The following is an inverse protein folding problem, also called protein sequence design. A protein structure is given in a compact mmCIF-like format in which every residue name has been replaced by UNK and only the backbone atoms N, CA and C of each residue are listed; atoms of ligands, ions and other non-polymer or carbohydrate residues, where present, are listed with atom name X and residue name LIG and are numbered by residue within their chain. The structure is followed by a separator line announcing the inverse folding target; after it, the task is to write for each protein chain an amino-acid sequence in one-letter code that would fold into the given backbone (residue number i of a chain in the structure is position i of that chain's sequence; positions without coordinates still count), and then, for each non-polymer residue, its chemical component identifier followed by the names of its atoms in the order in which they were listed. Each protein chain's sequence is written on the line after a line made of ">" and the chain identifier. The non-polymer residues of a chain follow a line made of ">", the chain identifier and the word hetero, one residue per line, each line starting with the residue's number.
data_IF_650126929256
#
_entry.id   IF_650126929256
#
_cell.length_a   1.000
_cell.length_b   1.000
_cell.length_c   1.000
_cell.angle_alpha   90.00
_cell.angle_beta   90.00
_cell.angle_gamma   90.00
#
_symmetry.space_group_name_H-M   'P 1'
#
loop_
_entity.id
_entity.type
_entity.pdbx_description
1 polymer ?
#
# COMPACT_ATOMS: atom_id res chain seq x y z
N UNK A 1 14.82 -7.23 -9.43
CA UNK A 1 13.66 -8.64 -8.76
C UNK A 1 12.42 -8.26 -7.52
N UNK A 2 11.60 -8.76 -7.42
CA UNK A 2 10.29 -8.00 -6.47
C UNK A 2 10.31 -9.38 -5.31
N UNK A 3 10.63 -8.50 -4.07
CA UNK A 3 10.20 -9.14 -3.15
C UNK A 3 8.68 -8.85 -2.46
N UNK A 4 8.37 -9.72 -1.31
CA UNK A 4 6.95 -9.97 -0.90
C UNK A 4 6.91 -9.87 0.48
N UNK A 5 6.37 -9.08 1.36
CA UNK A 5 6.61 -9.07 2.68
C UNK A 5 5.56 -9.22 2.84
N UNK A 6 4.72 -8.33 3.09
CA UNK A 6 2.87 -8.51 3.33
C UNK A 6 3.17 -8.21 4.90
N UNK A 7 3.62 -7.10 5.04
CA UNK A 7 4.05 -6.38 6.45
C UNK A 7 3.33 -5.11 6.72
N UNK A 8 2.32 -5.11 7.94
CA UNK A 8 2.05 -3.83 8.34
C UNK A 8 2.53 -2.56 8.13
N UNK A 9 2.15 -1.59 7.56
CA UNK A 9 2.79 -0.53 8.08
C UNK A 9 1.69 1.14 8.24
N UNK A 10 2.53 1.74 8.97
CA UNK A 10 1.27 3.46 8.38
C UNK A 10 1.85 4.02 7.82
N UNK A 11 0.70 4.46 7.13
CA UNK A 11 0.54 5.42 5.60
C UNK A 11 -0.19 6.79 5.82
N UNK A 12 0.30 7.55 5.82
CA UNK A 12 -0.14 8.79 5.68
C UNK A 12 -0.92 9.18 4.56
N UNK A 13 -2.10 9.40 4.52
CA UNK A 13 -3.16 9.80 3.35
C UNK A 13 -3.40 10.84 3.15
N UNK A 14 -3.08 11.33 2.03
CA UNK A 14 -3.54 12.96 1.47
C UNK A 14 -4.99 12.95 2.14
N UNK A 15 -5.60 14.57 2.32
CA UNK A 15 -6.75 14.42 2.98
C UNK A 15 -8.26 14.51 1.99
N UNK A 16 -7.98 15.41 0.50
CA UNK A 16 -8.86 15.20 -0.32
C UNK A 16 -8.89 13.72 -1.13
N UNK A 17 -8.11 13.16 -1.69
CA UNK A 17 -7.68 12.05 -2.68
C UNK A 17 -7.80 11.14 -1.97
N UNK A 18 -7.56 11.40 -1.07
CA UNK A 18 -7.21 9.43 0.17
C UNK A 18 -5.91 8.77 -0.63
N UNK A 19 -5.12 9.39 -0.99
CA UNK A 19 -3.70 8.35 -1.72
C UNK A 19 -2.80 8.72 -0.59
N UNK A 20 -1.77 7.73 -0.50
CA UNK A 20 -0.84 7.56 0.42
C UNK A 20 0.11 8.60 -0.51
N UNK A 21 0.27 8.94 0.15
CA UNK A 21 1.65 10.23 0.68
C UNK A 21 2.97 9.87 1.25
N UNK A 22 2.77 9.32 2.21
CA UNK A 22 4.33 9.19 3.14
C UNK A 22 3.53 7.59 3.85
N UNK A 23 4.73 6.70 3.98
CA UNK A 23 4.91 5.67 4.94
C UNK A 23 6.03 5.22 5.83
N UNK A 24 5.71 4.37 6.85
CA UNK A 24 6.70 4.10 7.23
C UNK A 24 6.70 2.32 7.47
N UNK A 25 7.77 1.81 6.65
CA UNK A 25 8.22 0.46 6.67
C UNK A 25 9.72 0.33 7.98
N UNK A 26 9.36 -0.67 9.00
CA UNK A 26 10.52 -0.98 9.75
C UNK A 26 11.30 0.36 9.98
N UNK A 27 10.21 1.40 10.86
CA UNK A 27 10.89 1.92 11.18
C UNK A 27 11.91 3.38 10.57
N UNK A 28 11.71 2.86 9.17
CA UNK A 28 12.16 3.94 8.40
C UNK A 28 10.62 4.80 7.48
N UNK A 29 10.80 6.33 7.54
CA UNK A 29 9.89 6.72 6.67
C UNK A 29 10.15 6.88 5.16
N UNK A 30 9.11 6.77 4.01
CA UNK A 30 9.49 6.82 2.83
C UNK A 30 8.44 7.56 2.62
N UNK A 31 8.78 8.90 1.24
CA UNK A 31 7.40 9.99 0.55
C UNK A 31 7.32 9.02 -0.74
N UNK A 32 6.06 9.36 -0.72
CA UNK A 32 5.66 8.96 -2.42
C UNK A 32 5.68 10.02 -2.98
N UNK A 33 6.24 9.71 -4.46
CA UNK A 33 6.92 10.59 -5.41
C UNK A 33 5.42 10.54 -5.98
N UNK A 34 5.13 9.39 -7.00
CA UNK A 34 3.93 9.32 -7.62
C UNK A 34 3.20 8.33 -7.46
N UNK A 35 2.39 8.16 -7.61
CA UNK A 35 1.46 6.99 -7.78
C UNK A 35 1.24 6.04 -9.52
N UNK A 36 1.88 5.01 -9.49
CA UNK A 36 1.89 4.48 -10.29
C UNK A 36 0.91 3.22 -11.18
N UNK A 37 0.02 3.15 -10.00
CA UNK A 37 -1.22 2.12 -10.56
C UNK A 37 -2.32 2.57 -8.94
N UNK A 38 -3.39 1.99 -9.48
CA UNK A 38 -4.23 1.78 -8.43
C UNK A 38 -5.48 0.44 -8.73
N UNK A 39 -5.57 0.03 -7.62
CA UNK A 39 -6.64 -1.39 -8.24
C UNK A 39 -7.50 -1.88 -7.01
N UNK A 40 -8.49 -2.25 -7.22
CA UNK A 40 -9.13 -2.88 -5.87
C UNK A 40 -9.47 -4.43 -5.72
N UNK A 41 -9.08 -5.43 -4.98
CA UNK A 41 -9.00 -6.62 -4.70
C UNK A 41 -10.64 -6.57 -4.22
N UNK A 42 -11.57 -7.26 -4.12
CA UNK A 42 -12.68 -7.61 -3.15
C UNK A 42 -12.84 -9.34 -3.09
N UNK A 43 -13.11 -9.90 -2.32
CA UNK A 43 -12.69 -11.04 -1.95
C UNK A 43 -14.59 -11.80 -1.82
N UNK A 44 -14.81 -12.56 -2.29
CA UNK A 44 -16.18 -13.13 -1.59
C UNK A 44 -16.35 -13.26 0.31
N UNK A 45 -17.36 -12.43 -0.27
CA UNK A 45 -17.35 -12.44 1.37
C UNK A 45 -17.65 -13.21 2.20
N UNK A 46 -18.60 -14.21 1.93
CA UNK A 46 -18.78 -15.22 2.79
C UNK A 46 -17.34 -16.38 2.39
N UNK A 47 -16.74 -16.09 1.71
CA UNK A 47 -15.77 -17.14 1.47
C UNK A 47 -14.20 -16.54 2.49
N UNK A 48 -13.43 -15.88 2.02
CA UNK A 48 -12.40 -14.93 2.53
C UNK A 48 -12.77 -13.44 3.23
N UNK A 49 -13.80 -12.79 3.01
CA UNK A 49 -14.00 -11.05 3.61
C UNK A 49 -12.92 -10.35 3.11
N UNK A 50 -12.26 -10.30 1.84
CA UNK A 50 -11.17 -9.57 1.34
C UNK A 50 -12.19 -8.41 0.87
N UNK A 51 -11.67 -7.23 1.43
CA UNK A 51 -11.71 -6.19 0.24
C UNK A 51 -10.56 -5.19 0.80
N UNK A 52 -9.38 -4.98 -0.42
CA UNK A 52 -8.34 -4.41 -0.11
C UNK A 52 -8.58 -3.57 -1.71
N UNK A 53 -7.89 -2.15 -1.10
CA UNK A 53 -7.18 -1.12 -2.00
C UNK A 53 -6.21 -0.89 -2.51
N UNK A 54 -5.93 -0.99 -3.50
CA UNK A 54 -3.67 -1.36 -3.87
C UNK A 54 -3.74 -0.44 -4.44
N UNK A 55 -2.55 -0.26 -3.85
CA UNK A 55 -1.65 1.29 -4.69
C UNK A 55 -0.45 0.82 -4.91
N UNK A 56 0.19 1.14 -6.49
CA UNK A 56 1.43 1.04 -6.67
C UNK A 56 2.21 2.28 -6.87
N UNK A 57 3.32 2.52 -5.89
CA UNK A 57 3.76 3.84 -5.94
C UNK A 57 5.04 3.58 -6.51
N UNK A 58 5.95 4.96 -6.48
CA UNK A 58 7.06 4.78 -6.56
C UNK A 58 7.23 6.29 -5.22
N UNK A 59 8.84 5.63 -4.68
CA UNK A 59 8.77 6.39 -3.65
C UNK A 59 10.27 7.36 -3.90
N UNK A 60 10.16 7.91 -3.09
CA UNK A 60 11.55 9.40 -3.41
C UNK A 60 12.94 8.77 -3.52
N UNK A 61 14.45 8.57 -4.56
CA UNK A 61 14.61 7.38 -4.70
C UNK A 61 14.83 6.37 -6.09
N UNK A 62 13.61 6.26 -5.95
CA UNK A 62 12.89 5.34 -7.28
C UNK A 62 12.39 3.82 -6.71
N UNK A 63 12.45 3.46 -6.19
CA UNK A 63 11.77 2.25 -5.55
C UNK A 63 10.38 2.41 -5.46
N UNK A 64 9.96 1.14 -6.06
CA UNK A 64 8.49 1.27 -6.15
C UNK A 64 8.36 0.34 -5.30
N UNK A 65 6.67 0.65 -4.88
CA UNK A 65 6.67 -0.52 -3.53
C UNK A 65 4.85 -0.59 -4.33
N UNK A 66 4.20 -1.63 -3.46
CA UNK A 66 2.60 -2.02 -3.59
C UNK A 66 2.34 -2.37 -2.09
N UNK A 67 1.07 -1.30 -1.87
CA UNK A 67 0.78 -0.77 -0.19
C UNK A 67 -0.13 -1.31 -0.88
N UNK A 68 -1.33 -2.06 0.18
CA UNK A 68 -3.15 -1.70 0.01
C UNK A 68 -3.24 -1.44 1.18
N UNK A 69 -4.53 -1.03 1.47
CA UNK A 69 -5.52 -0.59 2.48
C UNK A 69 -6.63 -1.90 2.70
N UNK A 70 -6.39 -2.56 3.97
CA UNK A 70 -7.85 -3.65 4.06
C UNK A 70 -8.84 -2.56 4.93
N UNK A 71 -9.72 -2.73 3.98
CA UNK A 71 -11.16 -1.74 4.26
C UNK A 71 -11.93 -2.40 5.13
N UNK A 72 -11.85 -3.50 5.48
CA UNK A 72 -12.83 -4.33 6.31
C UNK A 72 -11.93 -4.12 8.05
N UNK A 73 -10.69 -4.34 7.83
CA UNK A 73 -10.15 -4.02 9.27
C UNK A 73 -9.50 -2.41 9.58
N UNK A 74 -9.40 -1.52 8.12
CA UNK A 74 -9.17 -0.31 8.29
C UNK A 74 -7.35 -0.27 8.37
N UNK A 75 -6.74 -1.22 7.63
CA UNK A 75 -5.23 -1.25 7.95
C UNK A 75 -4.44 -1.39 6.50
N UNK A 76 -3.14 -0.53 7.00
CA UNK A 76 -2.10 -0.71 5.79
C UNK A 76 -1.34 -1.59 5.92
N UNK A 77 -1.20 -2.31 4.56
CA UNK A 77 0.09 -2.93 4.39
C UNK A 77 1.02 -2.84 3.40
N UNK A 78 2.20 -2.94 3.63
CA UNK A 78 3.00 -3.18 2.11
C UNK A 78 3.34 -4.66 2.27
N UNK A 79 2.63 -4.88 0.64
CA UNK A 79 2.72 -6.04 0.16
C UNK A 79 4.06 -6.75 -0.43
N UNK A 80 4.88 -5.69 -1.79
CA UNK A 80 6.01 -5.70 -2.10
C UNK A 80 6.37 -4.80 -2.36
N UNK A 81 7.60 -5.01 -2.63
CA UNK A 81 9.10 -4.09 -2.58
C UNK A 81 9.55 -4.35 -4.55
N UNK A 82 9.38 -3.75 -5.19
CA UNK A 82 10.16 -3.89 -6.95
C UNK A 82 11.23 -2.88 -7.09
N UNK A 83 12.38 -4.45 -6.62
CA UNK A 83 13.82 -3.73 -6.80
C UNK A 83 14.86 -4.68 -8.45
#
# INVERSE_FOLDING_TARGET
>A
MSKRYDEAVEVRVERDAGMPCAFVWRGRRYEVADVIGRWRVEGRWWADGRDREYWRIEARGGAVWDLYHDRLHDRWHMERLWD
#
